data_IF_643950605095
#
_entry.id   IF_643950605095
#
_cell.length_a   1.000
_cell.length_b   1.000
_cell.length_c   1.000
_cell.angle_alpha   90.00
_cell.angle_beta   90.00
_cell.angle_gamma   90.00
#
_symmetry.space_group_name_H-M   'P 1'
#
loop_
_entity.id
_entity.type
_entity.pdbx_description
1 polymer ?
#
# COMPACT_ATOMS: atom_id res chain seq x y z
N UNK A 1 -4.46 -10.61 12.80
CA UNK A 1 -4.45 -10.33 11.10
C UNK A 1 -3.28 -10.66 10.79
N UNK A 2 -1.83 -10.20 11.25
CA UNK A 2 -0.68 -10.51 11.10
C UNK A 2 -0.12 -11.86 10.65
N UNK A 3 -1.12 -12.93 11.10
CA UNK A 3 -0.65 -14.74 11.19
C UNK A 3 -1.51 -14.72 9.83
N UNK A 4 -1.79 -13.82 9.43
CA UNK A 4 -3.20 -14.46 7.84
C UNK A 4 -1.72 -14.30 6.59
N UNK A 5 -1.29 -13.05 6.83
CA UNK A 5 -0.32 -12.30 5.81
C UNK A 5 1.03 -13.52 5.44
N UNK A 6 0.94 -13.80 6.64
CA UNK A 6 2.70 -14.85 6.44
C UNK A 6 2.64 -16.36 5.99
N UNK A 7 0.85 -16.27 5.32
CA UNK A 7 0.55 -18.03 5.09
C UNK A 7 0.55 -17.58 3.45
N UNK A 8 -0.01 -16.82 3.19
CA UNK A 8 -0.16 -16.51 1.53
C UNK A 8 1.08 -16.05 1.17
N UNK A 9 2.07 -15.53 1.58
CA UNK A 9 3.37 -15.41 1.20
C UNK A 9 4.09 -16.64 1.20
N UNK A 10 4.21 -17.43 1.98
CA UNK A 10 4.69 -18.69 1.91
C UNK A 10 4.38 -19.97 0.98
N UNK A 11 3.11 -20.04 0.24
CA UNK A 11 2.97 -20.89 -0.52
C UNK A 11 3.24 -20.59 -1.92
N UNK A 12 3.47 -19.08 -2.33
CA UNK A 12 4.24 -18.56 -3.77
C UNK A 12 5.69 -18.39 -3.64
N UNK A 13 6.66 -19.18 -2.83
CA UNK A 13 7.63 -18.97 -2.66
C UNK A 13 8.56 -19.86 -3.52
N UNK A 14 7.77 -20.60 -4.77
CA UNK A 14 8.56 -21.45 -5.51
C UNK A 14 8.29 -20.85 -7.27
N UNK A 15 7.45 -19.72 -7.42
CA UNK A 15 7.27 -19.38 -8.51
C UNK A 15 9.11 -18.49 -9.03
N UNK A 16 9.18 -18.36 -10.31
CA UNK A 16 10.65 -17.95 -11.11
C UNK A 16 10.62 -16.53 -10.91
N UNK A 17 11.72 -16.07 -10.53
CA UNK A 17 12.12 -15.13 -10.23
C UNK A 17 11.71 -13.66 -11.03
N UNK A 18 11.68 -13.59 -12.12
CA UNK A 18 10.91 -12.19 -12.97
C UNK A 18 9.84 -11.90 -13.01
N UNK A 19 8.97 -12.46 -12.79
CA UNK A 19 7.45 -12.60 -12.95
C UNK A 19 6.92 -12.42 -11.65
N UNK A 20 7.65 -12.67 -10.58
CA UNK A 20 7.34 -11.89 -9.10
C UNK A 20 7.63 -10.87 -8.55
N UNK A 21 8.63 -10.40 -9.05
CA UNK A 21 8.82 -9.01 -9.36
C UNK A 21 7.83 -8.45 -9.89
N UNK A 22 7.45 -8.52 -10.60
CA UNK A 22 6.55 -7.25 -11.57
C UNK A 22 5.12 -7.72 -11.06
N UNK A 23 4.98 -8.54 -10.43
CA UNK A 23 3.49 -9.15 -9.67
C UNK A 23 3.92 -8.25 -8.51
N UNK A 24 4.58 -8.20 -7.86
CA UNK A 24 4.61 -7.37 -6.58
C UNK A 24 4.85 -6.31 -6.38
N UNK A 25 5.44 -5.55 -8.03
CA UNK A 25 5.01 -3.73 -8.48
C UNK A 25 3.52 -3.43 -8.52
N UNK A 26 2.43 -4.85 -8.54
CA UNK A 26 0.97 -4.20 -9.37
C UNK A 26 0.46 -3.87 -8.30
N UNK A 27 0.77 -4.04 -6.63
CA UNK A 27 -0.24 -3.86 -5.61
C UNK A 27 0.55 -2.90 -5.15
N UNK A 28 1.82 -2.79 -5.09
CA UNK A 28 2.14 -1.15 -4.78
C UNK A 28 2.01 0.32 -5.50
N UNK A 29 1.88 -0.06 -7.10
CA UNK A 29 0.77 0.44 -8.12
C UNK A 29 -0.31 0.62 -7.96
N UNK A 30 -0.98 -0.01 -7.85
CA UNK A 30 -2.21 0.15 -7.84
C UNK A 30 -2.72 0.68 -6.15
N UNK A 31 -2.15 0.79 -5.64
CA UNK A 31 -2.51 0.93 -3.90
C UNK A 31 -1.88 2.96 -4.41
N UNK A 32 -0.65 2.74 -4.91
CA UNK A 32 -0.32 4.55 -5.33
C UNK A 32 -1.22 4.96 -5.66
N UNK A 33 -2.15 4.75 -7.23
CA UNK A 33 -2.49 4.79 -8.09
C UNK A 33 -4.16 5.89 -7.59
N UNK A 34 -4.22 4.45 -6.49
CA UNK A 34 -5.44 5.08 -5.64
C UNK A 34 -5.15 6.83 -4.56
N UNK A 35 -4.17 6.58 -4.20
CA UNK A 35 -3.80 8.08 -3.82
C UNK A 35 -3.37 9.22 -4.51
N UNK A 36 -3.21 8.70 -5.70
CA UNK A 36 -2.81 9.61 -6.71
C UNK A 36 -4.52 10.25 -7.36
N UNK A 37 -5.15 9.60 -7.19
CA UNK A 37 -6.74 9.81 -7.14
C UNK A 37 -7.20 10.09 -6.43
N UNK A 38 -7.23 9.71 -5.28
CA UNK A 38 -7.48 11.17 -4.21
C UNK A 38 -6.78 12.16 -3.93
N UNK A 39 -5.64 12.84 -4.22
CA UNK A 39 -5.39 13.74 -4.70
C UNK A 39 -5.79 14.31 -5.42
N UNK A 40 -5.87 13.88 -6.47
CA UNK A 40 -6.70 14.78 -7.85
C UNK A 40 -7.99 15.23 -7.16
N UNK A 41 -8.82 14.89 -6.96
CA UNK A 41 -10.21 15.42 -6.87
C UNK A 41 -9.71 16.16 -5.62
N UNK A 42 -9.48 16.22 -4.58
CA UNK A 42 -9.33 17.25 -3.60
C UNK A 42 -8.46 18.40 -3.97
N UNK A 43 -7.28 18.22 -4.77
CA UNK A 43 -6.64 18.96 -5.80
C UNK A 43 -7.90 20.20 -6.84
N UNK A 44 -8.79 19.25 -7.00
CA UNK A 44 -9.73 19.77 -8.36
C UNK A 44 -10.48 20.42 -7.26
N UNK A 45 -10.84 20.20 -6.06
CA UNK A 45 -12.26 20.31 -4.92
C UNK A 45 -13.20 19.78 -5.51
N UNK A 46 -13.21 19.29 -5.80
CA UNK A 46 -14.29 18.24 -6.55
C UNK A 46 -14.55 17.23 -5.28
N UNK A 47 -13.89 16.65 -4.44
CA UNK A 47 -14.08 16.51 -2.49
C UNK A 47 -13.15 17.54 -2.20
N UNK A 48 -13.78 18.09 -0.88
CA UNK A 48 -13.68 19.32 -0.04
C UNK A 48 -13.03 18.75 1.33
N UNK A 49 -13.84 17.27 1.49
CA UNK A 49 -13.82 16.56 2.96
C UNK A 49 -12.66 15.70 2.95
N UNK A 50 -11.95 15.60 2.14
CA UNK A 50 -10.19 14.86 2.16
C UNK A 50 -9.31 15.81 2.53
N UNK A 51 -8.82 15.11 3.92
CA UNK A 51 -7.12 15.76 4.02
C UNK A 51 -6.25 15.29 3.47
N UNK A 52 -4.93 15.62 3.06
CA UNK A 52 -3.80 15.47 2.25
C UNK A 52 -2.78 14.09 2.85
N UNK A 53 -3.45 13.68 4.02
CA UNK A 53 -2.76 12.72 4.53
C UNK A 53 -3.33 11.04 4.69
N UNK A 54 -2.78 9.86 3.52
CA UNK A 54 -3.78 9.22 3.29
C UNK A 54 -2.16 8.13 3.34
N UNK A 55 -2.66 6.61 3.42
CA UNK A 55 -2.17 5.47 3.52
C UNK A 55 -3.14 4.18 2.48
N UNK A 56 -2.41 3.64 1.41
CA UNK A 56 -2.99 2.65 0.90
C UNK A 56 -2.68 1.25 1.16
N UNK A 57 -3.11 -0.04 0.95
CA UNK A 57 -2.73 -1.34 0.71
C UNK A 57 -3.80 -1.99 -0.04
N UNK A 58 -3.20 -3.11 -1.17
CA UNK A 58 -4.24 -3.22 -2.01
C UNK A 58 -3.32 -5.60 -1.66
N UNK A 59 -4.04 -6.12 -0.97
CA UNK A 59 -3.52 -7.62 -1.07
C UNK A 59 -4.38 -8.04 -2.14
N UNK A 60 -3.41 -8.94 -3.41
CA UNK A 60 -3.92 -9.77 -4.81
C UNK A 60 -3.85 -11.09 -4.41
N UNK A 61 -4.43 -12.16 -4.55
CA UNK A 61 -5.19 -13.24 -5.20
C UNK A 61 -3.91 -13.34 -6.57
N UNK A 62 -3.45 -14.55 -5.80
CA UNK A 62 -2.66 -15.26 -6.93
C UNK A 62 -3.30 -17.11 -7.37
N UNK A 63 -3.55 -17.38 -8.93
CA UNK A 63 -3.41 -18.85 -9.08
C UNK A 63 -2.34 -18.74 -10.55
N UNK A 64 -1.51 -19.74 -10.34
CA UNK A 64 -0.38 -20.16 -11.11
C UNK A 64 0.23 -18.90 -11.56
N UNK A 65 0.74 -18.17 -10.42
CA UNK A 65 1.94 -17.10 -10.45
C UNK A 65 1.05 -16.21 -11.57
N UNK A 66 -0.33 -15.75 -11.73
CA UNK A 66 -0.96 -14.63 -11.85
C UNK A 66 -1.55 -14.16 -10.90
N UNK A 67 -2.00 -12.72 -11.01
CA UNK A 67 -3.23 -12.00 -9.69
C UNK A 67 -4.19 -12.35 -10.57
N UNK A 68 -5.05 -12.43 -9.83
CA UNK A 68 -6.45 -13.00 -10.49
C UNK A 68 -7.30 -12.21 -9.47
N UNK A 69 -7.44 -11.23 -8.87
CA UNK A 69 -8.27 -10.55 -7.68
C UNK A 69 -7.93 -9.83 -6.44
N UNK A 70 -8.14 -8.88 -6.21
CA UNK A 70 -7.94 -8.26 -4.89
C UNK A 70 -8.54 -9.20 -3.80
N UNK A 71 -7.74 -9.71 -2.74
CA UNK A 71 -7.86 -10.43 -1.48
C UNK A 71 -8.92 -9.83 -0.29
N UNK A 72 -8.09 -7.98 -0.53
CA UNK A 72 -8.09 -7.88 0.57
C UNK A 72 -7.68 -5.76 0.37
N UNK A 73 -8.91 -4.72 0.67
CA UNK A 73 -8.02 -3.48 0.20
C UNK A 73 -8.67 -2.71 1.63
N UNK A 74 -7.42 -1.82 2.13
CA UNK A 74 -6.99 -1.12 2.92
C UNK A 74 -6.79 0.40 2.84
N UNK A 75 -7.35 1.52 2.91
CA UNK A 75 -7.54 3.12 2.46
C UNK A 75 -7.32 3.12 4.27
N UNK A 76 -6.28 4.44 4.53
CA UNK A 76 -6.82 5.20 5.49
C UNK A 76 -6.46 6.29 5.39
N UNK A 77 -7.30 7.71 4.95
CA UNK A 77 -7.33 9.03 4.47
C UNK A 77 -7.84 9.69 5.07
N UNK A 78 -6.87 10.95 5.34
CA UNK A 78 -7.57 12.11 6.70
C UNK A 78 -8.65 12.44 6.02
N UNK A 79 -9.66 13.23 7.14
CA UNK A 79 -11.21 13.84 6.71
C UNK A 79 -11.45 14.78 7.72
N UNK A 80 -12.17 15.54 7.18
CA UNK A 80 -12.81 16.66 7.80
C UNK A 80 -14.09 15.69 9.51
N UNK A 81 -14.08 16.63 10.25
CA UNK A 81 -14.64 16.06 11.24
C UNK A 81 -15.91 15.86 11.47
N UNK A 82 -16.38 16.12 10.48
CA UNK A 82 -17.74 16.59 10.17
C UNK A 82 -18.14 14.83 9.26
N UNK A 83 -17.04 14.56 8.74
CA UNK A 83 -17.34 13.16 7.98
C UNK A 83 -17.48 11.97 8.91
N UNK A 84 -18.57 11.06 8.96
CA UNK A 84 -18.28 10.00 9.76
C UNK A 84 -18.03 8.72 8.42
N UNK A 85 -17.16 7.59 9.51
CA UNK A 85 -16.72 6.49 8.45
C UNK A 85 -17.21 6.19 7.23
N UNK A 86 -18.83 6.03 7.11
CA UNK A 86 -19.23 5.46 6.35
C UNK A 86 -19.82 6.59 4.81
N UNK A 87 -19.29 8.00 5.19
CA UNK A 87 -18.80 8.89 4.26
C UNK A 87 -18.16 9.03 3.33
N UNK A 88 -17.24 8.35 4.14
CA UNK A 88 -15.19 8.17 3.69
C UNK A 88 -15.39 6.85 3.04
N UNK A 89 -16.03 6.09 2.93
CA UNK A 89 -15.95 5.06 2.89
C UNK A 89 -16.64 5.09 1.40
N UNK A 90 -17.62 5.97 1.43
CA UNK A 90 -18.59 5.90 0.13
C UNK A 90 -17.53 6.73 -0.95
N UNK A 91 -17.30 7.63 -0.27
CA UNK A 91 -16.22 8.06 -1.42
C UNK A 91 -15.21 8.03 -2.00
N UNK A 92 -14.48 7.19 -1.12
CA UNK A 92 -12.81 6.17 -1.33
C UNK A 92 -13.55 5.27 -2.52
N UNK A 93 -14.76 4.61 -2.52
CA UNK A 93 -15.28 3.45 -3.56
C UNK A 93 -14.84 3.46 -4.80
N UNK A 94 -15.60 4.88 -5.21
CA UNK A 94 -15.23 4.70 -6.55
C UNK A 94 -13.79 4.61 -7.37
N UNK A 95 -13.20 5.61 -6.35
CA UNK A 95 -11.43 5.33 -6.95
C UNK A 95 -10.90 3.66 -6.90
N UNK A 96 -11.21 3.01 -5.89
CA UNK A 96 -10.44 1.93 -5.91
C UNK A 96 -11.70 1.16 -6.69
N UNK A 97 -12.82 0.93 -6.91
CA UNK A 97 -13.06 0.56 -8.00
C UNK A 97 -12.71 0.64 -9.77
N UNK A 98 -12.89 2.23 -10.09
CA UNK A 98 -11.57 2.66 -11.03
C UNK A 98 -10.31 2.60 -11.51
N UNK A 99 -9.21 1.92 -10.73
CA UNK A 99 -8.56 1.52 -10.12
C UNK A 99 -8.22 0.33 -10.63
N UNK A 100 -8.84 -0.56 -10.06
CA UNK A 100 -8.48 -1.93 -9.60
C UNK A 100 -9.18 -2.74 -11.14
N UNK A 101 -8.90 -3.86 -11.58
CA UNK A 101 -9.56 -4.48 -13.43
C UNK A 101 -10.98 -4.69 -12.65
N UNK A 102 -11.99 -4.58 -13.65
CA UNK A 102 -13.30 -4.97 -13.92
C UNK A 102 -13.58 -6.02 -12.73
N UNK A 103 -13.90 -6.39 -12.28
CA UNK A 103 -14.38 -8.22 -10.99
C UNK A 103 -13.35 -8.67 -10.18
N UNK A 104 -12.49 -7.50 -10.09
CA UNK A 104 -11.35 -7.86 -9.02
C UNK A 104 -11.32 -7.04 -7.82
N UNK A 105 -12.21 -6.19 -7.32
CA UNK A 105 -12.69 -5.68 -6.19
C UNK A 105 -13.36 -7.37 -4.92
N UNK A 106 -12.16 -6.69 -3.70
CA UNK A 106 -12.26 -7.69 -2.64
C UNK A 106 -13.59 -7.83 -2.49
N UNK A 107 -14.09 -8.53 -1.55
CA UNK A 107 -15.38 -9.10 -0.66
C UNK A 107 -15.43 -8.28 0.37
N UNK A 108 -16.91 -7.29 0.51
CA UNK A 108 -17.52 -6.25 1.19
C UNK A 108 -16.79 -6.17 2.88
N UNK A 109 -16.33 -7.18 3.06
CA UNK A 109 -16.24 -7.89 4.78
C UNK A 109 -14.36 -7.74 4.15
N UNK A 110 -13.46 -7.35 3.53
CA UNK A 110 -12.32 -7.06 3.50
C UNK A 110 -12.05 -5.75 2.68
N UNK A 111 -12.75 -5.02 2.50
CA UNK A 111 -12.44 -3.53 2.01
C UNK A 111 -12.89 -2.46 3.25
N UNK A 112 -11.82 -1.85 3.21
CA UNK A 112 -11.59 -1.10 5.18
C UNK A 112 -11.14 -0.11 4.68
N UNK A 113 -12.01 0.94 5.16
CA UNK A 113 -11.57 1.92 5.17
C UNK A 113 -11.86 2.93 6.65
N UNK A 114 -10.28 3.42 6.76
CA UNK A 114 -10.23 4.19 8.20
C UNK A 114 -10.27 3.28 8.83
N UNK A 115 -10.14 1.34 9.07
CA UNK A 115 -10.09 0.45 9.86
C UNK A 115 -9.69 0.67 11.61
N UNK A 116 -9.09 1.75 11.84
CA UNK A 116 -8.59 2.21 13.36
C UNK A 116 -9.69 3.58 13.91
N UNK A 117 -10.67 3.67 13.30
CA UNK A 117 -11.38 4.82 13.63
C UNK A 117 -11.22 6.17 12.81
N UNK A 118 -11.34 7.54 13.25
CA UNK A 118 -11.46 8.59 12.76
C UNK A 118 -10.17 9.01 11.96
N UNK A 119 -10.01 9.80 11.31
CA UNK A 119 -8.62 9.96 10.81
C UNK A 119 -8.66 11.89 10.55
N UNK A 120 -9.31 12.63 11.21
CA UNK A 120 -8.80 13.90 11.53
C UNK A 120 -7.81 14.97 11.86
N UNK A 121 -7.04 14.34 12.48
CA UNK A 121 -5.57 14.89 12.74
C UNK A 121 -4.39 14.35 12.14
N UNK A 122 -3.88 14.74 10.85
CA UNK A 122 -3.04 13.81 10.03
C UNK A 122 -1.67 15.06 9.73
N UNK A 123 -0.50 14.28 8.58
CA UNK A 123 0.48 15.20 8.53
C UNK A 123 1.41 15.12 9.38
N UNK A 124 2.30 16.29 9.47
CA UNK A 124 3.09 16.70 10.40
C UNK A 124 2.66 17.26 12.12
N UNK A 125 1.27 17.26 12.19
CA UNK A 125 0.96 17.65 13.64
C UNK A 125 0.46 15.63 14.19
N UNK A 126 0.14 14.99 13.17
CA UNK A 126 0.15 13.87 13.53
C UNK A 126 0.86 12.91 13.66
N UNK A 127 2.05 12.83 12.74
CA UNK A 127 3.40 12.02 12.18
C UNK A 127 4.79 12.59 12.00
N UNK A 128 5.22 12.95 12.51
CA UNK A 128 6.48 13.46 12.13
C UNK A 128 7.30 12.76 11.14
N UNK A 129 7.18 12.22 9.65
CA UNK A 129 7.55 11.54 9.39
C UNK A 129 9.61 11.40 8.67
N UNK A 130 10.52 10.76 8.45
CA UNK A 130 11.34 10.53 8.27
C UNK A 130 12.04 10.01 6.74
N UNK A 131 12.83 10.93 6.21
CA UNK A 131 13.34 9.87 5.07
C UNK A 131 13.92 8.68 5.11
N UNK A 132 13.24 7.84 3.71
CA UNK A 132 14.15 6.01 3.94
C UNK A 132 12.84 5.06 4.64
N UNK A 133 12.07 5.49 5.65
CA UNK A 133 11.55 5.05 5.94
C UNK A 133 10.31 4.02 5.82
N UNK A 134 9.73 3.74 4.49
CA UNK A 134 8.90 3.24 3.46
C UNK A 134 9.91 2.27 2.78
N UNK A 135 10.37 1.60 3.35
CA UNK A 135 11.33 0.56 2.76
C UNK A 135 11.32 -0.77 1.86
N UNK A 136 9.87 -0.91 2.91
CA UNK A 136 8.70 -1.70 1.64
C UNK A 136 8.34 -1.32 0.55
N UNK A 137 7.95 -0.07 0.49
CA UNK A 137 7.70 0.39 -0.31
C UNK A 137 8.81 0.91 -1.65
N UNK A 138 9.66 1.27 -1.25
CA UNK A 138 10.97 1.40 -1.84
C UNK A 138 11.57 0.31 -2.33
N UNK A 139 11.29 -0.98 -1.99
CA UNK A 139 11.94 -2.18 -2.59
C UNK A 139 10.67 -3.04 -3.29
N UNK A 140 10.55 -4.07 -2.91
CA UNK A 140 10.05 -4.86 -3.35
C UNK A 140 8.03 -5.07 -3.05
N UNK A 141 7.76 -4.20 -2.01
CA UNK A 141 6.76 -4.57 -1.46
C UNK A 141 6.55 -5.74 -0.79
N UNK A 142 5.63 -6.31 -0.56
CA UNK A 142 5.54 -7.76 0.44
C UNK A 142 5.96 -9.14 -0.50
N UNK A 143 6.51 -8.78 -1.86
CA UNK A 143 6.97 -9.41 -2.27
C UNK A 143 8.14 -10.68 -2.00
N UNK A 144 9.37 -9.84 -1.53
CA UNK A 144 10.33 -10.31 -0.82
C UNK A 144 11.00 -10.53 0.52
N UNK A 145 11.26 -10.98 1.46
CA UNK A 145 11.96 -10.52 2.61
C UNK A 145 12.68 -9.56 2.99
N UNK A 146 12.14 -9.00 3.86
CA UNK A 146 13.26 -7.19 4.11
C UNK A 146 13.19 -7.46 5.40
N UNK A 147 15.00 -7.02 5.94
CA UNK A 147 15.41 -7.11 7.18
C UNK A 147 15.63 -5.84 8.11
N UNK A 148 14.64 -5.05 7.13
CA UNK A 148 13.98 -3.60 7.86
C UNK A 148 15.36 -2.16 7.64
N UNK A 149 16.09 -2.84 7.20
CA UNK A 149 17.20 -1.69 7.11
C UNK A 149 16.68 -0.48 6.12
N UNK A 150 17.00 0.88 6.56
CA UNK A 150 17.06 1.85 5.77
C UNK A 150 18.19 2.14 5.04
N UNK A 151 18.11 2.53 3.51
CA UNK A 151 19.74 2.82 3.31
C UNK A 151 19.81 4.50 3.32
N UNK A 152 18.79 5.26 3.60
CA UNK A 152 18.83 6.78 3.57
C UNK A 152 20.04 7.20 4.83
N UNK A 153 20.85 8.01 4.33
CA UNK A 153 21.59 8.26 4.90
C UNK A 153 22.86 7.61 5.48
N UNK A 154 22.95 6.54 5.32
CA UNK A 154 24.21 5.36 5.40
C UNK A 154 25.07 5.58 4.75
N UNK A 155 26.42 5.78 4.76
CA UNK A 155 27.13 5.38 4.11
C UNK A 155 27.86 3.65 3.86
N UNK A 156 29.06 3.33 3.08
CA UNK A 156 29.33 2.56 2.43
C UNK A 156 29.83 1.10 3.34
N UNK A 157 30.24 1.96 4.85
CA UNK A 157 30.60 0.84 6.00
C UNK A 157 29.51 0.08 6.84
N UNK A 158 28.44 0.79 6.94
CA UNK A 158 27.00 0.61 6.74
C UNK A 158 26.16 -0.78 6.24
N UNK A 159 26.53 -2.19 6.99
CA UNK A 159 26.15 -3.32 6.34
C UNK A 159 24.90 -3.41 6.12
N UNK A 160 23.33 -2.49 6.55
CA UNK A 160 22.49 -2.81 6.23
C UNK A 160 22.15 -2.21 4.02
N UNK A 161 23.01 -1.20 4.09
CA UNK A 161 22.82 -0.48 2.86
C UNK A 161 24.00 -1.31 2.17
N UNK A 162 25.12 -1.45 2.20
CA UNK A 162 26.55 -2.41 1.67
C UNK A 162 25.85 -3.66 1.19
N UNK A 163 25.26 -4.56 2.27
CA UNK A 163 25.52 -5.80 2.07
C UNK A 163 23.79 -6.32 0.99
N UNK A 164 23.11 -5.32 0.92
CA UNK A 164 22.19 -5.32 0.26
C UNK A 164 22.04 -5.05 -1.42
N UNK A 165 23.41 -3.78 -1.36
CA UNK A 165 23.84 -3.69 -2.75
C UNK A 165 24.70 -4.66 -3.85
N UNK A 166 25.43 -5.55 -2.39
CA UNK A 166 26.01 -6.71 -2.84
C UNK A 166 25.47 -7.63 -3.14
N UNK A 167 24.21 -7.89 -2.38
CA UNK A 167 23.40 -8.81 -2.97
C UNK A 167 22.62 -8.66 -3.98
N UNK A 168 22.12 -7.89 -4.25
CA UNK A 168 21.73 -7.29 -5.90
C UNK A 168 22.59 -7.51 -7.24
N UNK A 169 23.90 -7.37 -7.00
CA UNK A 169 24.96 -7.23 -7.74
C UNK A 169 25.15 -8.77 -8.23
N UNK A 170 25.05 -9.70 -6.78
CA UNK A 170 25.40 -11.38 -7.30
C UNK A 170 24.34 -11.74 -8.25
#
# INVERSE_FOLDING_TARGET
>A
MLARYGRILREDVELQGVTRVENARRSVRDAQRFLESLAEVRHSGAETGLGPDSKSQVTLQYEDGQPVRAASVVVSTQHDQDLDQEAVREIVRPHVENILPRGWMCPEDEFYVNPTGRFVIGGPDGDAGLTGRKIIVDTYGGAAPHGGGAFSGKDPSKVDRSAAYAARYV
#
